data_IF_672645015165
#
_entry.id   IF_672645015165
#
_cell.length_a   1.000
_cell.length_b   1.000
_cell.length_c   1.000
_cell.angle_alpha   90.00
_cell.angle_beta   90.00
_cell.angle_gamma   90.00
#
_symmetry.space_group_name_H-M   'P 1'
#
loop_
_entity.id
_entity.type
_entity.pdbx_description
1 polymer ?
#
# COMPACT_ATOMS: atom_id res chain seq x y z
N UNK A 1 -77.52 -41.19 -51.49
CA UNK A 1 -76.33 -41.61 -50.02
C UNK A 1 -75.58 -42.45 -50.33
N UNK A 2 -73.72 -41.75 -50.63
CA UNK A 2 -72.36 -42.11 -50.27
C UNK A 2 -71.67 -41.21 -51.21
N UNK A 3 -71.56 -40.50 -50.43
CA UNK A 3 -70.30 -40.46 -49.26
C UNK A 3 -69.30 -40.53 -49.30
N UNK A 4 -67.90 -40.14 -48.94
CA UNK A 4 -67.19 -39.78 -48.87
C UNK A 4 -65.69 -40.78 -48.90
N UNK A 5 -64.51 -40.24 -49.77
CA UNK A 5 -63.35 -40.96 -50.01
C UNK A 5 -62.21 -39.78 -50.00
N UNK A 6 -61.99 -39.60 -48.63
CA UNK A 6 -61.04 -38.52 -48.68
C UNK A 6 -59.59 -39.70 -48.75
N UNK A 7 -58.45 -38.74 -49.98
CA UNK A 7 -57.20 -39.34 -50.26
C UNK A 7 -56.41 -38.59 -48.56
N UNK A 8 -55.77 -39.12 -47.82
CA UNK A 8 -55.02 -38.93 -46.61
C UNK A 8 -53.65 -40.03 -46.55
N UNK A 9 -53.03 -39.75 -47.48
CA UNK A 9 -51.85 -40.68 -47.80
C UNK A 9 -50.04 -39.69 -47.64
N UNK A 10 -50.24 -38.43 -46.70
CA UNK A 10 -48.89 -37.72 -46.39
C UNK A 10 -48.37 -38.46 -45.05
N UNK A 11 -48.52 -39.84 -45.14
CA UNK A 11 -47.21 -40.45 -43.66
C UNK A 11 -45.73 -39.56 -44.14
N UNK A 12 -45.75 -38.83 -43.43
CA UNK A 12 -44.39 -37.97 -43.10
C UNK A 12 -43.62 -39.24 -42.36
N UNK A 13 -43.42 -40.17 -42.08
CA UNK A 13 -42.21 -41.21 -41.84
C UNK A 13 -41.78 -40.29 -40.58
N UNK A 14 -42.19 -39.92 -40.02
CA UNK A 14 -41.19 -39.89 -38.42
C UNK A 14 -40.60 -40.79 -37.81
N UNK A 15 -39.18 -40.48 -38.04
CA UNK A 15 -37.95 -41.07 -37.77
C UNK A 15 -38.22 -40.82 -36.53
N UNK A 16 -38.18 -41.82 -35.84
CA UNK A 16 -38.40 -41.87 -34.14
C UNK A 16 -36.78 -41.30 -33.62
N UNK A 17 -36.74 -40.28 -33.04
CA UNK A 17 -35.36 -40.09 -32.99
C UNK A 17 -35.05 -40.94 -31.53
N UNK A 18 -34.53 -42.14 -31.39
CA UNK A 18 -34.09 -43.15 -30.62
C UNK A 18 -33.32 -42.35 -29.48
N UNK A 19 -33.80 -41.56 -28.53
CA UNK A 19 -33.06 -40.67 -27.16
C UNK A 19 -32.33 -42.15 -26.28
N UNK A 20 -31.19 -41.54 -26.68
CA UNK A 20 -30.31 -43.00 -25.95
C UNK A 20 -30.12 -42.31 -24.88
N UNK A 21 -30.78 -42.90 -23.70
CA UNK A 21 -30.62 -42.38 -22.60
C UNK A 21 -29.09 -43.06 -22.20
N UNK A 22 -28.79 -41.61 -21.63
CA UNK A 22 -27.38 -42.10 -20.47
C UNK A 22 -28.01 -43.13 -19.63
N UNK A 23 -26.98 -44.09 -19.30
CA UNK A 23 -26.89 -45.15 -17.86
C UNK A 23 -26.98 -44.04 -16.49
N UNK A 24 -28.19 -44.34 -15.37
CA UNK A 24 -28.04 -43.66 -14.29
C UNK A 24 -27.33 -43.98 -13.57
N UNK A 25 -26.23 -45.32 -13.55
CA UNK A 25 -25.56 -45.74 -12.86
C UNK A 25 -24.25 -44.92 -13.26
N UNK A 26 -24.02 -44.03 -13.87
CA UNK A 26 -22.66 -43.44 -14.53
C UNK A 26 -22.43 -44.08 -15.55
N UNK A 27 -21.34 -43.40 -16.46
CA UNK A 27 -20.98 -43.86 -17.80
C UNK A 27 -19.41 -43.20 -18.54
N UNK A 28 -18.37 -44.13 -18.89
CA UNK A 28 -17.79 -43.15 -19.21
C UNK A 28 -17.76 -42.91 -20.83
N UNK A 29 -17.51 -41.56 -20.97
CA UNK A 29 -17.68 -40.95 -22.43
C UNK A 29 -15.80 -40.82 -22.85
N UNK A 30 -15.84 -41.63 -24.29
CA UNK A 30 -14.71 -41.77 -24.88
C UNK A 30 -14.97 -40.81 -26.61
N UNK A 31 -13.99 -39.76 -26.60
CA UNK A 31 -14.20 -39.10 -27.88
C UNK A 31 -14.72 -37.17 -27.38
N UNK A 32 -15.12 -36.44 -27.91
CA UNK A 32 -15.24 -35.28 -28.22
C UNK A 32 -17.49 -34.81 -27.34
N UNK A 33 -17.45 -34.62 -26.49
CA UNK A 33 -19.00 -34.05 -26.19
C UNK A 33 -18.92 -32.70 -26.98
N UNK A 34 -19.96 -32.66 -27.80
CA UNK A 34 -20.52 -31.23 -28.27
C UNK A 34 -21.79 -30.88 -27.92
N UNK A 35 -21.71 -29.56 -26.92
CA UNK A 35 -22.89 -29.34 -26.44
C UNK A 35 -23.22 -27.92 -26.96
N UNK A 36 -24.23 -27.70 -27.85
CA UNK A 36 -24.42 -26.44 -28.82
C UNK A 36 -25.60 -26.01 -28.21
N UNK A 37 -25.84 -25.03 -28.07
CA UNK A 37 -26.43 -23.72 -28.17
C UNK A 37 -27.17 -23.11 -29.49
N UNK A 38 -28.55 -23.35 -29.79
CA UNK A 38 -28.90 -23.12 -30.80
C UNK A 38 -28.55 -21.24 -30.95
N UNK A 39 -28.38 -21.36 -32.43
CA UNK A 39 -27.90 -19.54 -32.44
C UNK A 39 -28.86 -18.93 -32.32
N UNK A 40 -29.02 -17.88 -31.70
CA UNK A 40 -29.85 -16.76 -31.01
C UNK A 40 -31.12 -16.22 -32.57
N UNK A 41 -32.04 -16.22 -32.26
CA UNK A 41 -33.01 -15.73 -33.33
C UNK A 41 -33.93 -14.88 -32.18
N UNK A 42 -33.04 -13.29 -32.20
CA UNK A 42 -33.36 -12.09 -31.01
C UNK A 42 -34.89 -11.95 -31.21
N UNK A 43 -36.11 -13.04 -30.68
CA UNK A 43 -37.08 -12.79 -30.66
C UNK A 43 -37.62 -12.11 -28.93
N UNK A 44 -37.76 -10.81 -28.86
CA UNK A 44 -38.37 -10.47 -27.64
C UNK A 44 -38.00 -10.27 -26.52
N UNK A 45 -36.48 -9.68 -26.32
CA UNK A 45 -35.72 -9.51 -24.57
C UNK A 45 -36.27 -10.52 -23.77
N UNK A 46 -36.17 -11.75 -23.95
CA UNK A 46 -35.63 -12.73 -23.04
C UNK A 46 -34.31 -13.27 -23.52
N UNK A 47 -33.20 -13.30 -22.44
CA UNK A 47 -32.35 -14.09 -22.51
C UNK A 47 -32.65 -15.30 -22.50
N UNK A 48 -32.55 -15.87 -23.79
CA UNK A 48 -32.32 -17.62 -23.79
C UNK A 48 -31.21 -18.29 -22.99
N UNK A 49 -31.41 -19.28 -22.08
CA UNK A 49 -30.05 -19.71 -21.07
C UNK A 49 -29.99 -20.56 -22.07
N UNK A 50 -28.16 -20.38 -21.90
CA UNK A 50 -27.04 -20.89 -22.49
C UNK A 50 -27.10 -22.82 -21.74
N UNK A 51 -26.12 -23.55 -23.15
CA UNK A 51 -26.16 -24.54 -22.77
C UNK A 51 -24.93 -25.08 -21.84
N UNK A 52 -25.58 -25.81 -20.86
CA UNK A 52 -24.46 -26.28 -19.64
C UNK A 52 -24.48 -27.55 -19.07
N UNK A 53 -23.37 -27.65 -18.22
CA UNK A 53 -23.11 -28.62 -17.68
C UNK A 53 -23.35 -28.83 -16.17
N UNK A 54 -23.92 -29.47 -15.31
CA UNK A 54 -24.90 -29.45 -14.05
C UNK A 54 -24.14 -30.33 -13.10
N UNK A 55 -23.10 -29.96 -12.52
CA UNK A 55 -22.96 -30.63 -11.25
C UNK A 55 -23.41 -30.38 -9.79
N UNK A 56 -24.16 -31.28 -9.70
CA UNK A 56 -24.99 -31.32 -8.26
C UNK A 56 -23.69 -32.32 -7.00
N UNK A 57 -24.07 -31.28 -5.42
CA UNK A 57 -22.94 -32.35 -5.15
C UNK A 57 -23.49 -32.69 -3.67
N UNK A 58 -23.85 -33.86 -3.30
CA UNK A 58 -24.34 -33.61 -1.83
C UNK A 58 -23.53 -34.13 -0.80
N UNK A 59 -22.35 -34.48 -0.81
CA UNK A 59 -21.15 -34.81 -0.22
C UNK A 59 -20.70 -33.42 1.09
N UNK A 60 -19.79 -33.91 1.82
CA UNK A 60 -19.10 -32.61 2.63
C UNK A 60 -17.89 -33.68 2.95
N UNK A 61 -16.96 -32.71 2.20
CA UNK A 61 -15.49 -32.92 2.47
C UNK A 61 -15.07 -33.23 4.44
N UNK A 62 -15.06 -34.28 4.91
CA UNK A 62 -14.45 -33.83 5.97
C UNK A 62 -13.35 -34.74 6.64
N UNK A 63 -12.38 -35.34 5.45
CA UNK A 63 -11.24 -35.64 5.97
C UNK A 63 -9.85 -34.56 5.35
N UNK A 64 -8.86 -34.47 5.90
CA UNK A 64 -7.61 -33.60 5.68
C UNK A 64 -7.07 -34.62 4.02
N UNK A 65 -6.22 -33.74 3.01
CA UNK A 65 -6.13 -34.20 2.13
C UNK A 65 -6.49 -35.52 1.09
N UNK A 66 -7.80 -35.83 1.66
CA UNK A 66 -8.63 -37.05 0.68
C UNK A 66 -10.21 -35.99 0.91
N UNK A 67 -10.19 -35.21 -0.13
CA UNK A 67 -11.47 -34.40 0.25
C UNK A 67 -12.10 -35.02 -0.36
N UNK A 68 -13.09 -35.98 0.30
CA UNK A 68 -14.25 -36.27 -0.37
C UNK A 68 -15.13 -35.87 -0.62
N UNK A 69 -15.64 -35.28 -1.50
CA UNK A 69 -16.66 -34.46 -2.22
C UNK A 69 -17.14 -34.48 -3.84
N UNK A 70 -17.59 -34.03 -5.02
CA UNK A 70 -17.94 -34.18 -6.49
C UNK A 70 -16.98 -33.36 -7.08
N UNK A 71 -15.82 -33.52 -7.61
CA UNK A 71 -15.29 -32.82 -7.91
C UNK A 71 -15.16 -32.89 -10.00
N UNK A 72 -15.35 -32.25 -11.06
CA UNK A 72 -14.57 -31.94 -12.14
C UNK A 72 -13.13 -32.33 -11.86
N UNK A 73 -13.00 -33.83 -12.05
CA UNK A 73 -11.32 -33.94 -11.93
C UNK A 73 -10.52 -34.12 -13.32
N UNK A 74 -9.92 -33.24 -13.86
CA UNK A 74 -8.37 -32.92 -14.50
C UNK A 74 -7.55 -33.93 -14.78
N UNK A 75 -7.22 -35.14 -14.99
CA UNK A 75 -5.96 -36.05 -14.99
C UNK A 75 -4.99 -35.54 -16.04
N UNK A 76 -3.88 -35.30 -15.96
CA UNK A 76 -2.66 -35.77 -17.25
C UNK A 76 -1.91 -36.93 -16.66
N UNK A 77 -1.98 -37.67 -17.53
CA UNK A 77 -1.97 -39.15 -17.76
C UNK A 77 0.06 -39.50 -17.97
N UNK A 78 0.60 -38.17 -18.11
CA UNK A 78 1.58 -38.58 -18.63
C UNK A 78 2.72 -37.31 -17.79
N UNK A 79 4.13 -37.17 -17.65
CA UNK A 79 4.82 -35.80 -16.88
C UNK A 79 4.56 -34.63 -17.32
N UNK A 80 4.05 -34.78 -18.90
CA UNK A 80 4.35 -33.59 -19.93
C UNK A 80 3.11 -33.28 -20.56
N UNK A 81 2.01 -34.04 -20.02
CA UNK A 81 0.42 -33.73 -20.17
C UNK A 81 0.19 -32.61 -19.81
N UNK A 82 -1.00 -31.73 -20.09
CA UNK A 82 -1.38 -30.35 -19.50
C UNK A 82 -2.83 -30.76 -19.71
N UNK A 83 -3.35 -30.84 -18.66
CA UNK A 83 -4.89 -30.63 -18.55
C UNK A 83 -5.24 -29.03 -18.05
N UNK A 84 -6.05 -28.51 -19.05
CA UNK A 84 -6.93 -27.21 -18.51
C UNK A 84 -7.94 -27.46 -19.64
N UNK A 85 -8.43 -25.82 -19.00
CA UNK A 85 -10.10 -25.38 -19.59
C UNK A 85 -9.79 -24.01 -20.29
N UNK A 86 -9.84 -24.23 -21.39
CA UNK A 86 -9.63 -23.23 -22.89
C UNK A 86 -10.98 -22.27 -22.61
N UNK A 87 -10.59 -21.55 -23.37
CA UNK A 87 -11.26 -20.24 -24.07
C UNK A 87 -11.16 -20.20 -25.25
N UNK A 88 -11.92 -20.45 -26.96
CA UNK A 88 -11.71 -20.11 -27.80
C UNK A 88 -12.30 -18.89 -28.30
N UNK A 89 -11.63 -18.57 -29.45
CA UNK A 89 -12.64 -17.48 -30.42
C UNK A 89 -12.50 -18.37 -31.53
N UNK A 90 -13.44 -18.46 -32.01
CA UNK A 90 -14.00 -19.47 -33.50
C UNK A 90 -14.68 -18.37 -34.52
N UNK A 91 -14.28 -17.06 -34.06
CA UNK A 91 -14.94 -15.95 -35.18
C UNK A 91 -14.61 -16.63 -36.99
N UNK A 92 -13.39 -16.79 -36.72
CA UNK A 92 -12.43 -17.70 -37.97
C UNK A 92 -12.65 -19.04 -37.55
N UNK A 93 -14.08 -20.07 -38.33
CA UNK A 93 -13.81 -21.25 -37.63
C UNK A 93 -12.50 -22.74 -38.34
N UNK A 94 -11.96 -21.55 -39.44
CA UNK A 94 -10.87 -22.33 -39.87
C UNK A 94 -9.69 -22.25 -39.28
N UNK A 95 -9.19 -21.14 -38.38
CA UNK A 95 -8.29 -20.53 -37.71
C UNK A 95 -8.93 -20.23 -36.24
N UNK A 96 -9.32 -21.15 -35.60
CA UNK A 96 -9.79 -20.72 -34.07
C UNK A 96 -8.55 -20.30 -33.36
N UNK A 97 -9.17 -19.07 -32.54
CA UNK A 97 -7.35 -19.09 -31.43
C UNK A 97 -7.75 -19.14 -30.23
N UNK A 98 -6.87 -19.31 -29.60
CA UNK A 98 -6.74 -19.64 -28.20
C UNK A 98 -7.08 -18.33 -27.55
N UNK A 99 -7.82 -17.74 -26.32
CA UNK A 99 -7.68 -16.45 -26.13
C UNK A 99 -7.56 -16.45 -24.30
N UNK A 100 -7.52 -17.56 -23.93
CA UNK A 100 -7.28 -17.72 -22.02
C UNK A 100 -7.33 -19.54 -21.87
N UNK A 101 -6.48 -19.58 -20.89
CA UNK A 101 -6.67 -21.20 -20.20
C UNK A 101 -6.50 -20.46 -18.59
N UNK A 102 -6.69 -21.81 -18.17
CA UNK A 102 -6.61 -22.38 -16.66
C UNK A 102 -6.27 -23.90 -16.72
N UNK A 103 -5.33 -24.10 -15.85
CA UNK A 103 -4.69 -25.16 -15.68
C UNK A 103 -3.32 -25.29 -14.78
N UNK A 104 -3.23 -26.64 -15.02
CA UNK A 104 -1.56 -27.24 -14.30
C UNK A 104 -0.93 -28.15 -14.64
N UNK A 105 0.33 -27.90 -14.98
CA UNK A 105 1.78 -28.84 -15.41
C UNK A 105 2.99 -29.29 -14.63
N UNK A 106 3.30 -29.99 -15.05
CA UNK A 106 4.60 -30.08 -14.26
C UNK A 106 5.86 -30.14 -15.16
N UNK A 107 5.89 -29.93 -16.22
CA UNK A 107 6.95 -29.23 -17.80
C UNK A 107 6.35 -28.80 -18.52
N UNK A 108 7.74 -27.57 -19.32
CA UNK A 108 7.48 -26.48 -19.90
C UNK A 108 6.81 -27.24 -21.37
N UNK A 109 6.77 -26.56 -22.46
CA UNK A 109 6.59 -26.96 -23.60
C UNK A 109 7.77 -27.47 -24.36
N UNK A 110 8.87 -27.55 -23.72
CA UNK A 110 10.05 -28.16 -24.05
C UNK A 110 10.82 -29.36 -23.16
N UNK A 111 10.48 -29.92 -23.16
CA UNK A 111 11.15 -31.26 -21.75
C UNK A 111 11.98 -31.34 -21.58
N UNK A 112 13.16 -30.49 -21.99
CA UNK A 112 14.52 -30.28 -21.81
C UNK A 112 14.35 -29.54 -20.77
N UNK A 113 13.70 -28.65 -20.61
CA UNK A 113 13.36 -27.23 -19.42
C UNK A 113 13.00 -27.89 -18.01
N UNK A 114 13.90 -26.90 -17.42
CA UNK A 114 13.54 -27.36 -15.64
C UNK A 114 12.24 -27.66 -15.11
N UNK A 115 12.21 -28.17 -14.51
CA UNK A 115 10.44 -28.61 -14.17
C UNK A 115 10.16 -27.39 -13.83
N UNK A 116 8.84 -26.97 -14.33
CA UNK A 116 8.13 -26.10 -14.66
C UNK A 116 6.45 -26.09 -13.88
N UNK A 117 6.43 -26.54 -12.50
CA UNK A 117 5.02 -27.01 -11.54
C UNK A 117 4.71 -25.50 -11.20
N UNK A 118 3.30 -25.43 -12.41
CA UNK A 118 2.90 -24.41 -11.35
C UNK A 118 1.18 -24.76 -12.03
N UNK A 119 0.33 -24.21 -11.45
CA UNK A 119 -1.17 -23.85 -11.79
C UNK A 119 -1.30 -22.13 -12.15
N UNK A 120 -1.95 -21.91 -13.37
CA UNK A 120 -1.83 -20.98 -13.94
C UNK A 120 -3.41 -20.47 -14.73
N UNK A 121 -3.19 -19.12 -14.51
CA UNK A 121 -4.04 -18.34 -15.68
C UNK A 121 -3.58 -17.77 -16.28
N UNK A 122 -3.58 -17.84 -17.83
CA UNK A 122 -2.74 -17.56 -18.96
C UNK A 122 -3.61 -16.82 -20.09
N UNK A 123 -3.63 -15.88 -20.81
CA UNK A 123 -4.31 -14.98 -21.79
C UNK A 123 -3.03 -14.63 -23.05
N UNK A 124 -3.61 -14.52 -23.87
CA UNK A 124 -3.05 -14.42 -25.01
C UNK A 124 -2.98 -12.43 -24.93
N UNK A 125 -1.60 -12.40 -26.08
CA UNK A 125 -1.31 -10.90 -26.22
C UNK A 125 -1.81 -10.49 -27.40
N UNK A 126 -1.33 -9.42 -27.76
CA UNK A 126 -2.38 -8.74 -29.12
C UNK A 126 -1.37 -9.42 -30.26
N UNK A 127 -0.54 -10.09 -29.98
CA UNK A 127 0.04 -10.76 -31.21
C UNK A 127 -0.87 -12.63 -30.93
N UNK A 128 -1.39 -12.51 -30.30
CA UNK A 128 -2.03 -13.95 -30.33
C UNK A 128 -1.20 -14.44 -29.20
N UNK A 129 -0.16 -14.74 -28.37
CA UNK A 129 1.07 -15.93 -27.80
C UNK A 129 0.42 -15.88 -26.23
N UNK A 130 -0.08 -16.99 -25.83
CA UNK A 130 -0.28 -17.14 -24.59
C UNK A 130 0.90 -16.52 -23.54
N UNK A 131 0.81 -15.82 -22.89
CA UNK A 131 1.15 -15.52 -21.30
C UNK A 131 0.85 -15.78 -20.40
N UNK A 132 1.55 -16.12 -19.23
CA UNK A 132 1.55 -16.69 -18.02
C UNK A 132 1.07 -15.27 -17.61
N UNK A 133 -0.35 -14.82 -16.67
CA UNK A 133 -0.77 -13.45 -16.12
C UNK A 133 -0.73 -13.70 -14.70
N UNK A 134 -1.10 -14.94 -13.97
CA UNK A 134 -0.85 -15.67 -12.76
C UNK A 134 -0.70 -16.84 -12.65
N UNK A 135 0.72 -17.14 -11.88
CA UNK A 135 0.98 -18.60 -11.25
C UNK A 135 1.30 -18.55 -9.84
N UNK A 136 0.83 -20.06 -9.59
CA UNK A 136 0.88 -20.89 -8.18
C UNK A 136 1.58 -21.95 -8.49
N UNK A 137 3.06 -21.48 -7.96
CA UNK A 137 3.80 -23.03 -8.18
C UNK A 137 3.41 -23.86 -6.56
N UNK A 138 3.43 -25.36 -7.07
CA UNK A 138 2.97 -26.32 -6.16
C UNK A 138 4.16 -27.43 -5.63
N UNK A 139 4.38 -28.25 -4.87
CA UNK A 139 5.10 -29.36 -4.56
C UNK A 139 6.11 -28.33 -3.56
N UNK A 140 5.85 -27.19 -2.60
CA UNK A 140 6.66 -26.44 -2.07
C UNK A 140 5.65 -26.51 -0.81
N UNK A 141 6.88 -25.97 0.43
CA UNK A 141 6.09 -25.76 1.87
C UNK A 141 5.52 -24.07 2.00
N UNK A 142 6.66 -23.53 0.94
CA UNK A 142 6.35 -21.85 1.06
C UNK A 142 5.94 -21.92 -1.14
N UNK A 143 5.00 -21.11 -1.42
CA UNK A 143 5.37 -20.25 -2.99
C UNK A 143 5.32 -19.11 -2.85
N UNK A 144 5.41 -18.50 -3.85
CA UNK A 144 5.52 -17.23 -4.40
C UNK A 144 4.68 -17.22 -5.45
N UNK A 145 3.16 -16.60 -5.44
CA UNK A 145 2.25 -16.29 -6.37
C UNK A 145 3.07 -15.59 -7.20
N UNK A 146 2.99 -15.69 -8.51
CA UNK A 146 3.64 -14.72 -9.46
C UNK A 146 2.24 -14.26 -10.48
N UNK A 147 2.64 -13.02 -10.77
CA UNK A 147 1.81 -11.87 -11.58
C UNK A 147 3.22 -11.81 -12.86
N UNK A 148 2.57 -11.52 -13.99
CA UNK A 148 3.56 -11.53 -15.56
C UNK A 148 3.06 -10.52 -15.94
N UNK A 149 4.13 -9.69 -16.76
CA UNK A 149 3.99 -8.49 -17.46
C UNK A 149 2.23 -8.14 -17.18
N UNK A 150 1.84 -7.64 -15.97
CA UNK A 150 0.41 -7.53 -15.83
C UNK A 150 -0.38 -6.32 -14.33
N UNK A 151 -0.85 -5.89 -14.90
CA UNK A 151 -1.36 -4.81 -13.40
C UNK A 151 -1.98 -5.53 -12.33
N UNK A 152 -2.22 -5.20 -11.48
CA UNK A 152 -2.81 -5.86 -10.27
C UNK A 152 -3.48 -4.99 -9.79
N UNK A 153 -4.84 -4.37 -10.17
CA UNK A 153 -5.77 -3.47 -9.61
C UNK A 153 -6.98 -4.13 -9.08
N UNK A 154 -7.57 -3.57 -7.90
CA UNK A 154 -8.53 -3.80 -7.34
C UNK A 154 -9.42 -2.48 -7.58
N UNK A 155 -10.82 -3.16 -8.41
CA UNK A 155 -11.35 -1.85 -8.66
C UNK A 155 -12.55 -1.86 -7.55
N UNK A 156 -13.19 -0.90 -6.85
CA UNK A 156 -14.02 -0.44 -5.67
C UNK A 156 -13.75 -1.19 -4.44
N UNK A 157 -12.51 -1.39 -3.94
CA UNK A 157 -12.23 -2.20 -2.80
C UNK A 157 -11.21 -1.09 -1.79
N UNK A 158 -10.41 -2.13 -1.22
CA UNK A 158 -9.15 -2.01 -0.37
C UNK A 158 -8.51 -3.66 -0.56
N UNK A 159 -7.38 -3.05 -0.67
CA UNK A 159 -6.11 -4.20 -0.57
C UNK A 159 -5.95 -4.44 0.67
N UNK A 160 -6.14 -5.93 1.34
CA UNK A 160 -6.04 -6.36 2.55
C UNK A 160 -4.61 -6.67 2.43
N UNK A 161 -4.10 -6.58 3.62
CA UNK A 161 -2.78 -7.47 3.62
C UNK A 161 -3.06 -8.70 5.57
N UNK A 162 -3.52 -9.64 5.19
CA UNK A 162 -3.71 -9.81 7.06
C UNK A 162 -3.10 -11.05 6.91
N UNK A 163 -2.40 -11.07 8.53
CA UNK A 163 -1.87 -12.23 9.37
C UNK A 163 -1.95 -13.13 10.16
N UNK A 164 -1.47 -14.08 10.50
CA UNK A 164 -1.64 -14.44 11.89
C UNK A 164 -1.25 -13.21 13.19
N UNK A 165 -2.39 -14.02 14.33
CA UNK A 165 -1.89 -12.63 15.57
C UNK A 165 -0.11 -13.11 15.91
N UNK A 166 0.94 -12.01 15.65
CA UNK A 166 2.19 -12.31 16.12
C UNK A 166 3.24 -12.35 15.21
N UNK A 167 2.83 -12.00 13.69
CA UNK A 167 3.32 -12.05 12.66
C UNK A 167 2.86 -10.90 12.12
N UNK A 168 4.40 -10.28 11.58
CA UNK A 168 4.66 -8.96 10.77
C UNK A 168 3.92 -9.18 9.38
N UNK A 169 3.34 -8.20 9.12
CA UNK A 169 2.70 -8.12 7.23
C UNK A 169 3.06 -7.02 7.23
N UNK A 170 4.28 -7.67 6.14
CA UNK A 170 5.10 -6.27 5.31
C UNK A 170 4.22 -6.58 4.11
N UNK A 171 5.05 -5.57 2.62
CA UNK A 171 4.46 -5.02 1.97
C UNK A 171 6.04 -4.78 1.49
N UNK A 172 6.73 -5.41 0.76
CA UNK A 172 8.38 -5.17 -0.07
C UNK A 172 7.98 -4.73 -1.41
N UNK A 173 9.14 -3.93 -1.42
CA UNK A 173 9.57 -3.63 -2.75
C UNK A 173 11.02 -3.98 -3.00
N UNK A 174 11.18 -4.63 -4.24
CA UNK A 174 12.54 -5.02 -4.33
C UNK A 174 12.70 -5.19 -5.82
N UNK A 175 14.08 -5.70 -6.48
CA UNK A 175 14.58 -4.94 -7.95
C UNK A 175 13.93 -6.30 -8.66
N UNK A 176 13.58 -7.82 -8.08
CA UNK A 176 13.26 -8.80 -8.52
C UNK A 176 12.40 -9.11 -8.06
N UNK A 177 11.41 -9.60 -8.86
CA UNK A 177 10.13 -10.82 -8.57
C UNK A 177 10.51 -12.06 -7.48
N UNK A 178 11.73 -12.84 -7.72
CA UNK A 178 12.28 -13.66 -6.81
C UNK A 178 13.14 -13.36 -6.17
N UNK A 179 13.30 -12.06 -5.39
CA UNK A 179 14.19 -11.54 -4.57
C UNK A 179 14.66 -12.39 -3.51
N UNK A 180 16.00 -12.65 -3.50
CA UNK A 180 16.76 -13.12 -2.51
C UNK A 180 16.66 -11.93 -1.71
N UNK A 181 17.26 -12.37 -0.14
CA UNK A 181 16.89 -11.21 0.87
C UNK A 181 17.77 -9.96 0.28
N UNK A 182 18.90 -10.02 0.06
CA UNK A 182 19.95 -8.91 -1.01
C UNK A 182 19.12 -8.00 -1.95
N UNK A 183 17.91 -8.36 -2.68
CA UNK A 183 17.61 -7.56 -3.58
C UNK A 183 16.35 -6.71 -3.06
N UNK A 184 15.97 -6.94 -1.72
CA UNK A 184 14.94 -6.10 -1.02
C UNK A 184 15.56 -4.79 -0.76
N UNK A 185 14.16 -3.84 -1.00
CA UNK A 185 15.12 -2.33 -1.09
C UNK A 185 14.25 -1.61 -0.25
N UNK A 186 13.01 -1.76 0.46
CA UNK A 186 11.92 -0.90 1.25
C UNK A 186 10.61 -2.13 1.38
N UNK A 187 10.60 -1.66 2.49
CA UNK A 187 9.56 -2.76 3.70
C UNK A 187 8.48 -1.96 4.44
N UNK A 188 7.36 -1.77 3.69
CA UNK A 188 6.01 -1.52 4.55
C UNK A 188 5.66 -2.25 5.65
N UNK A 189 5.96 -2.26 6.56
CA UNK A 189 5.36 -3.31 7.82
C UNK A 189 4.51 -3.04 8.51
N UNK A 190 3.47 -3.64 8.86
CA UNK A 190 2.86 -3.57 9.79
C UNK A 190 3.09 -4.70 10.95
N UNK A 191 3.76 -4.34 12.08
CA UNK A 191 4.25 -5.26 13.17
C UNK A 191 3.36 -6.45 14.29
N UNK A 192 3.71 -6.88 14.59
CA UNK A 192 2.77 -7.84 15.82
C UNK A 192 2.04 -6.85 16.45
N UNK A 193 2.02 -5.61 17.15
CA UNK A 193 1.13 -4.64 17.59
C UNK A 193 0.13 -3.43 16.72
N UNK A 194 0.85 -3.68 15.45
CA UNK A 194 0.08 -3.38 14.47
C UNK A 194 0.36 -1.78 14.27
N UNK A 195 1.84 -1.79 14.39
CA UNK A 195 2.11 -0.24 14.18
C UNK A 195 2.85 -0.45 12.98
N UNK A 196 2.91 0.98 11.94
CA UNK A 196 3.49 0.77 10.19
C UNK A 196 4.84 1.36 10.19
N UNK A 197 5.74 0.73 10.07
CA UNK A 197 7.58 0.74 9.76
C UNK A 197 7.57 0.85 8.36
N UNK A 198 8.46 2.24 7.91
CA UNK A 198 8.92 2.51 6.84
C UNK A 198 10.65 1.99 6.89
N UNK A 199 10.76 0.50 6.24
CA UNK A 199 12.27 -0.06 6.79
C UNK A 199 12.62 0.45 4.85
N UNK A 200 13.89 1.15 5.27
CA UNK A 200 15.15 0.97 4.36
C UNK A 200 16.12 0.11 4.58
N UNK A 201 16.67 -0.55 3.36
CA UNK A 201 17.86 -1.85 3.56
C UNK A 201 18.47 -1.84 2.60
N UNK A 202 20.05 -2.06 3.21
CA UNK A 202 21.16 -1.72 2.49
C UNK A 202 21.15 -2.81 1.13
N UNK A 203 22.24 -2.26 0.23
CA UNK A 203 22.30 -3.83 -0.77
C UNK A 203 22.24 -5.16 -0.42
N UNK A 204 22.53 -5.26 0.63
CA UNK A 204 22.78 -6.90 1.45
C UNK A 204 21.26 -7.27 1.93
N UNK A 205 20.39 -6.37 1.76
CA UNK A 205 18.82 -6.41 2.21
C UNK A 205 18.51 -6.42 3.36
N UNK A 206 20.04 -6.32 4.23
CA UNK A 206 19.72 -6.07 5.71
C UNK A 206 18.69 -4.48 6.02
N UNK A 207 18.04 -4.38 6.97
CA UNK A 207 17.27 -3.20 7.77
C UNK A 207 18.60 -2.52 7.86
N UNK A 208 18.57 -1.59 7.61
CA UNK A 208 18.98 -0.19 8.44
C UNK A 208 19.24 -0.25 9.70
N UNK A 209 19.85 0.23 10.64
CA UNK A 209 19.27 -0.06 12.16
C UNK A 209 17.99 0.77 12.76
N UNK A 210 17.70 2.17 12.23
CA UNK A 210 16.07 2.40 12.39
C UNK A 210 15.47 2.65 10.91
N UNK A 211 13.86 2.24 11.68
CA UNK A 211 13.28 3.02 10.49
C UNK A 211 13.42 4.47 10.38
N UNK A 212 13.07 4.36 8.64
CA UNK A 212 12.99 6.17 7.93
C UNK A 212 11.68 6.44 8.47
N UNK A 213 10.70 6.08 8.89
CA UNK A 213 9.47 6.60 9.74
C UNK A 213 8.94 5.55 10.18
N UNK A 214 8.16 5.72 11.32
CA UNK A 214 7.21 4.49 12.15
C UNK A 214 6.52 5.85 13.31
N UNK A 215 5.14 4.94 12.82
CA UNK A 215 3.88 5.04 12.97
C UNK A 215 3.11 4.49 14.11
N UNK A 216 3.21 5.22 15.58
CA UNK A 216 2.52 4.00 16.57
C UNK A 216 0.88 4.19 16.01
N UNK A 217 0.11 3.17 16.12
CA UNK A 217 -1.10 3.23 15.72
C UNK A 217 -2.27 3.56 17.18
N UNK A 218 -1.83 3.47 17.89
CA UNK A 218 -2.85 3.77 19.47
C UNK A 218 -2.99 5.25 19.38
N UNK A 219 -1.57 5.96 19.25
CA UNK A 219 -1.25 7.40 19.41
C UNK A 219 -0.98 8.61 18.58
N UNK A 220 -1.07 7.68 17.23
CA UNK A 220 -1.21 8.63 16.09
C UNK A 220 0.37 9.29 15.88
N UNK A 221 1.40 8.91 16.92
CA UNK A 221 2.66 9.30 16.99
C UNK A 221 3.90 9.01 15.79
N UNK A 222 4.49 9.92 14.95
CA UNK A 222 5.20 9.42 13.85
C UNK A 222 6.33 9.94 14.53
N UNK A 223 7.29 8.96 14.27
CA UNK A 223 8.39 9.23 14.71
C UNK A 223 9.71 9.08 13.51
N UNK A 224 10.55 9.58 12.70
CA UNK A 224 11.40 9.72 11.99
C UNK A 224 13.12 9.32 12.30
N UNK A 225 13.72 8.68 12.18
CA UNK A 225 14.86 8.07 12.83
C UNK A 225 14.69 7.62 14.60
N UNK A 226 13.55 6.71 14.86
CA UNK A 226 13.18 6.50 15.94
C UNK A 226 12.44 5.46 15.71
N UNK A 227 12.55 4.63 16.70
CA UNK A 227 11.05 3.63 17.20
C UNK A 227 10.59 3.92 18.06
N UNK A 228 10.78 4.43 19.25
CA UNK A 228 9.73 5.30 20.01
C UNK A 228 9.60 6.63 20.18
N UNK A 229 8.94 6.92 19.53
CA UNK A 229 8.48 8.65 19.12
C UNK A 229 6.93 8.68 20.29
N UNK A 230 7.91 10.26 21.06
CA UNK A 230 7.73 10.22 22.47
C UNK A 230 6.71 11.32 21.97
N UNK A 231 6.10 12.23 21.17
CA UNK A 231 5.59 13.34 20.79
C UNK A 231 5.27 12.74 19.29
N UNK A 232 3.83 13.78 19.14
CA UNK A 232 3.08 13.63 17.47
C UNK A 232 3.92 13.14 16.53
N UNK A 233 5.01 14.34 16.91
CA UNK A 233 6.11 14.23 15.65
C UNK A 233 7.45 14.25 16.37
N UNK A 234 8.27 13.17 15.96
CA UNK A 234 9.87 13.11 16.63
C UNK A 234 10.67 12.61 15.80
N UNK A 235 11.74 13.80 15.37
CA UNK A 235 12.75 13.56 14.54
C UNK A 235 13.77 13.26 15.49
N UNK A 236 14.33 11.89 15.19
CA UNK A 236 15.96 11.47 15.62
C UNK A 236 16.99 11.34 14.64
N UNK A 237 17.40 11.76 14.68
CA UNK A 237 18.77 11.91 13.77
C UNK A 237 20.32 12.37 14.79
N UNK A 238 21.64 11.64 14.33
CA UNK A 238 23.12 11.78 14.63
C UNK A 238 23.72 12.79 14.00
N UNK A 239 23.24 13.29 13.06
CA UNK A 239 24.05 14.40 12.19
C UNK A 239 22.84 15.12 11.05
N UNK A 240 22.97 16.51 10.84
CA UNK A 240 22.30 17.59 10.46
C UNK A 240 20.42 17.13 10.23
N UNK A 241 19.95 17.12 11.43
CA UNK A 241 18.97 16.54 11.44
C UNK A 241 17.87 17.06 10.89
N UNK A 242 17.90 18.27 10.51
CA UNK A 242 16.28 18.77 10.26
C UNK A 242 16.68 19.95 8.88
N UNK A 243 16.71 20.21 7.14
CA UNK A 243 16.60 20.97 6.43
C UNK A 243 15.09 21.24 6.31
N UNK A 244 15.16 22.42 6.70
CA UNK A 244 13.60 23.70 6.06
C UNK A 244 14.26 24.37 4.99
N UNK A 245 13.61 23.98 4.01
CA UNK A 245 14.34 25.59 2.79
C UNK A 245 13.15 25.67 1.90
N UNK A 246 12.45 26.71 1.13
CA UNK A 246 11.79 27.47 0.60
C UNK A 246 12.54 28.12 -0.37
N UNK A 247 12.03 27.76 -1.55
CA UNK A 247 12.68 27.95 -2.50
C UNK A 247 11.79 28.88 -3.53
N UNK A 248 10.73 29.34 -2.97
CA UNK A 248 9.64 30.19 -3.63
C UNK A 248 10.32 31.92 -3.49
N UNK A 249 10.29 32.34 -4.32
CA UNK A 249 10.59 33.86 -4.37
C UNK A 249 9.20 34.74 -3.41
N UNK A 250 8.88 34.41 -2.95
CA UNK A 250 7.15 35.20 -1.73
C UNK A 250 7.82 35.03 -0.68
N UNK A 251 7.18 35.96 0.41
CA UNK A 251 7.08 36.72 1.62
C UNK A 251 6.40 35.34 2.83
N UNK A 252 6.44 34.07 2.28
CA UNK A 252 5.68 33.03 2.76
C UNK A 252 6.92 32.60 3.97
N UNK A 253 6.32 32.29 5.26
CA UNK A 253 7.16 31.98 6.76
C UNK A 253 7.41 29.76 6.09
N UNK A 254 8.39 29.73 6.28
CA UNK A 254 8.75 28.24 6.17
C UNK A 254 8.38 28.06 7.17
N UNK A 255 8.53 28.37 8.40
CA UNK A 255 7.83 27.52 9.58
C UNK A 255 7.09 28.79 10.76
N UNK A 256 5.93 27.98 10.86
CA UNK A 256 5.31 29.16 11.48
C UNK A 256 4.10 28.18 12.44
N UNK A 257 4.59 29.05 13.78
CA UNK A 257 4.21 28.34 15.62
C UNK A 257 3.09 28.75 15.37
N UNK A 258 2.11 27.99 15.95
CA UNK A 258 0.54 28.76 16.53
C UNK A 258 0.54 27.92 17.68
N UNK A 259 -0.04 28.61 19.34
CA UNK A 259 -0.33 28.10 20.59
C UNK A 259 -1.45 27.76 20.81
N UNK A 260 -1.73 26.72 21.84
CA UNK A 260 -3.32 27.31 21.94
C UNK A 260 -3.53 28.21 22.88
N UNK A 261 -2.68 28.53 24.02
CA UNK A 261 -2.80 30.02 24.99
C UNK A 261 -1.77 30.74 25.16
N UNK A 262 -1.69 31.68 25.72
CA UNK A 262 -0.43 32.79 26.29
C UNK A 262 0.71 32.38 26.45
N UNK A 263 0.42 31.55 27.86
CA UNK A 263 1.16 30.72 28.46
C UNK A 263 2.50 29.53 27.87
N UNK A 264 1.83 28.87 26.91
CA UNK A 264 2.24 27.71 26.48
C UNK A 264 3.49 28.21 25.44
N UNK A 265 4.71 27.19 25.17
CA UNK A 265 5.52 27.51 24.32
C UNK A 265 5.41 27.00 22.83
N UNK A 266 5.69 27.58 21.81
CA UNK A 266 5.58 27.89 20.61
C UNK A 266 6.93 26.91 20.21
N UNK A 267 7.88 27.71 21.06
CA UNK A 267 9.39 27.07 20.83
C UNK A 267 10.30 26.88 21.79
N UNK A 268 10.98 25.53 21.85
CA UNK A 268 11.64 25.49 22.99
C UNK A 268 12.95 24.85 22.30
N UNK A 269 13.98 25.00 23.06
CA UNK A 269 15.72 24.84 23.04
C UNK A 269 16.11 24.50 24.42
N UNK A 270 16.03 22.94 24.08
CA UNK A 270 17.35 22.75 25.29
C UNK A 270 18.65 21.41 25.05
N UNK A 271 19.41 21.42 26.30
CA UNK A 271 20.26 20.58 26.23
C UNK A 271 19.88 19.47 26.93
N UNK A 272 21.13 18.15 26.44
CA UNK A 272 20.33 17.16 26.95
C UNK A 272 20.98 16.93 28.52
N UNK A 273 20.02 16.72 29.06
CA UNK A 273 20.36 16.41 30.52
C UNK A 273 20.14 17.78 31.39
N UNK A 274 19.48 18.69 30.66
CA UNK A 274 18.94 19.97 31.49
C UNK A 274 17.37 19.94 31.77
N UNK A 275 17.16 19.96 32.92
CA UNK A 275 15.71 20.23 33.01
C UNK A 275 14.89 21.19 32.57
N UNK A 276 15.60 22.68 32.18
CA UNK A 276 14.92 23.72 31.60
C UNK A 276 15.53 23.90 30.11
N UNK A 277 14.29 24.62 29.49
CA UNK A 277 14.83 24.94 27.92
C UNK A 277 15.69 26.24 28.42
N UNK A 278 17.31 26.20 27.28
CA UNK A 278 17.75 27.48 26.91
C UNK A 278 17.60 28.53 26.89
N UNK A 279 16.07 28.49 25.25
CA UNK A 279 15.49 29.40 24.68
C UNK A 279 14.46 29.07 24.68
N UNK A 280 13.44 29.94 25.12
CA UNK A 280 11.65 29.70 24.62
C UNK A 280 10.83 30.74 24.09
N UNK A 281 10.16 30.71 23.09
CA UNK A 281 9.18 31.81 22.62
C UNK A 281 7.89 30.85 23.24
N UNK A 282 6.92 32.23 24.16
CA UNK A 282 5.50 31.78 24.62
C UNK A 282 4.85 32.43 23.36
N UNK A 283 3.25 32.11 23.77
CA UNK A 283 1.99 32.56 22.82
C UNK A 283 2.00 33.99 23.15
N UNK A 284 2.24 34.37 24.73
CA UNK A 284 2.44 35.84 24.91
C UNK A 284 2.78 36.40 24.81
N UNK A 285 4.04 36.07 23.60
CA UNK A 285 5.13 36.95 22.79
C UNK A 285 6.24 37.13 23.82
N UNK A 286 6.73 36.39 25.11
CA UNK A 286 7.53 36.56 25.80
C UNK A 286 8.95 35.78 25.36
N UNK A 287 10.21 35.77 25.55
CA UNK A 287 11.10 35.55 25.26
C UNK A 287 12.26 35.07 25.94
N UNK A 288 12.35 34.52 27.00
CA UNK A 288 13.33 33.84 27.54
C UNK A 288 14.41 32.81 27.22
N UNK A 289 15.33 34.06 27.61
CA UNK A 289 17.16 32.85 27.53
C UNK A 289 17.29 32.56 29.25
N UNK A 290 18.36 31.52 29.11
CA UNK A 290 19.56 30.71 29.93
C UNK A 290 20.87 30.53 29.65
N UNK A 291 21.43 30.50 30.58
CA UNK A 291 23.05 30.49 30.80
C UNK A 291 23.03 28.46 30.97
N UNK A 292 21.84 28.08 31.39
CA UNK A 292 21.76 26.63 32.06
C UNK A 292 22.59 25.98 32.93
N UNK A 293 23.04 26.87 33.53
CA UNK A 293 23.93 26.71 35.12
C UNK A 293 23.26 26.92 36.28
N UNK A 294 21.82 27.08 36.07
CA UNK A 294 20.96 27.33 37.10
C UNK A 294 20.24 28.52 37.34
N UNK A 295 21.38 29.31 36.60
CA UNK A 295 20.37 30.58 36.64
C UNK A 295 18.88 31.10 36.51
N UNK A 296 18.78 33.13 37.33
CA UNK A 296 17.45 33.25 36.48
C UNK A 296 17.23 33.04 34.91
N UNK A 297 16.26 33.16 34.15
CA UNK A 297 16.37 33.48 32.65
C UNK A 297 16.86 34.74 32.92
N UNK A 298 17.05 35.29 31.72
CA UNK A 298 17.16 37.08 31.18
C UNK A 298 15.57 36.62 30.15
N UNK A 299 14.61 37.80 30.39
CA UNK A 299 13.25 37.54 30.15
C UNK A 299 12.44 38.71 29.20
N UNK A 300 12.41 38.90 27.94
CA UNK A 300 11.81 39.65 27.61
C UNK A 300 10.69 39.81 27.41
N UNK A 301 9.65 40.91 27.36
CA UNK A 301 8.36 40.68 27.03
C UNK A 301 7.67 42.05 27.01
N UNK A 302 6.38 41.73 26.09
CA UNK A 302 5.42 42.89 25.51
C UNK A 302 4.66 43.12 27.18
N UNK A 303 4.74 45.06 26.86
CA UNK A 303 3.82 45.30 28.16
C UNK A 303 2.88 46.04 27.15
N UNK A 304 2.25 46.89 28.06
CA UNK A 304 1.40 47.78 27.54
C UNK A 304 1.86 48.50 26.78
N UNK A 305 0.81 49.52 25.88
CA UNK A 305 1.21 50.95 24.90
C UNK A 305 2.73 50.38 24.47
N UNK A 306 2.97 49.24 23.58
CA UNK A 306 4.27 49.07 22.98
C UNK A 306 5.43 49.06 23.70
N UNK A 307 5.53 49.36 25.59
CA UNK A 307 6.92 48.68 25.64
C UNK A 307 7.10 47.84 25.99
N UNK A 308 8.49 47.42 25.88
CA UNK A 308 9.08 45.94 25.81
C UNK A 308 10.22 46.28 27.66
N UNK A 309 9.64 45.07 28.28
CA UNK A 309 9.87 44.95 29.35
C UNK A 309 11.13 43.93 29.51
N UNK A 310 12.32 44.43 30.40
CA UNK A 310 13.25 43.36 30.74
C UNK A 310 13.02 42.79 31.99
N UNK A 311 13.55 41.77 32.32
CA UNK A 311 13.64 40.87 33.95
C UNK A 311 15.46 40.16 33.45
N UNK A 312 15.89 41.09 34.23
CA UNK A 312 17.04 40.69 34.15
C UNK A 312 18.32 42.01 33.83
N UNK A 313 19.57 41.69 34.01
CA UNK A 313 20.46 42.81 33.89
C UNK A 313 20.56 43.37 32.32
N UNK A 314 20.70 44.57 31.85
CA UNK A 314 21.02 45.00 30.60
C UNK A 314 22.60 45.60 31.10
N UNK A 315 23.51 45.12 30.19
CA UNK A 315 24.33 45.52 29.92
C UNK A 315 24.88 46.04 28.72
N UNK A 316 25.32 47.11 28.66
CA UNK A 316 25.89 47.99 27.12
C UNK A 316 27.24 48.10 26.95
N UNK A 317 28.04 47.17 26.33
CA UNK A 317 29.22 47.30 26.29
C UNK A 317 29.90 48.19 25.42
N UNK A 318 28.99 48.84 24.31
CA UNK A 318 29.63 49.66 23.41
C UNK A 318 29.07 51.14 24.04
N UNK A 319 30.38 51.82 24.99
CA UNK A 319 30.32 52.75 25.61
C UNK A 319 30.08 54.36 24.53
N UNK A 320 30.41 53.90 23.15
CA UNK A 320 30.30 54.59 22.07
C UNK A 320 28.95 55.16 21.71
N UNK A 321 27.47 53.94 21.59
CA UNK A 321 26.86 53.83 21.50
C UNK A 321 25.55 54.26 22.70
N UNK A 322 25.53 54.37 23.80
CA UNK A 322 24.86 54.54 25.06
C UNK A 322 23.32 53.61 24.87
N UNK A 323 22.55 54.42 26.13
CA UNK A 323 21.37 54.04 25.58
C UNK A 323 20.71 54.98 25.37
N UNK A 324 19.41 55.06 24.07
CA UNK A 324 19.43 56.11 23.37
C UNK A 324 18.10 56.36 24.62
N UNK A 325 17.32 56.80 25.11
CA UNK A 325 16.17 57.09 25.47
C UNK A 325 15.47 58.61 24.97
N UNK A 326 13.76 58.38 24.30
CA UNK A 326 12.91 59.27 23.89
C UNK A 326 12.13 59.84 24.60
N UNK A 327 12.14 60.75 24.86
CA UNK A 327 10.42 61.36 25.70
C UNK A 327 10.28 62.57 24.51
N UNK A 328 8.73 62.67 24.45
CA UNK A 328 7.87 64.32 23.74
C UNK A 328 8.67 64.28 22.68
N UNK A 329 9.76 63.86 21.63
CA UNK A 329 10.03 64.33 20.48
C UNK A 329 11.61 64.48 20.85
N UNK A 330 11.96 64.55 21.98
CA UNK A 330 13.53 64.82 22.32
C UNK A 330 14.33 63.13 22.79
N UNK A 331 15.41 63.64 22.79
CA UNK A 331 16.48 62.42 22.37
C UNK A 331 17.63 62.38 23.51
N UNK A 332 17.68 61.32 24.62
CA UNK A 332 19.15 61.65 24.90
C UNK A 332 19.71 60.19 24.58
N UNK A 333 20.55 60.58 25.31
CA UNK A 333 21.65 59.35 25.78
C UNK A 333 22.64 58.93 26.95
N UNK A 334 21.75 58.08 27.63
CA UNK A 334 22.91 57.63 28.67
C UNK A 334 24.05 57.10 28.01
N UNK A 335 25.20 57.24 28.53
CA UNK A 335 26.47 57.00 28.54
C UNK A 335 26.75 56.91 29.88
N UNK A 336 28.24 56.15 29.68
CA UNK A 336 28.79 55.88 31.82
C UNK A 336 30.53 56.41 31.34
N UNK A 337 30.99 57.73 31.72
CA UNK A 337 32.21 58.11 31.25
C UNK A 337 32.81 58.17 32.45
N UNK A 338 33.79 57.35 32.76
CA UNK A 338 35.13 57.24 34.38
C UNK A 338 34.18 57.10 35.57
N UNK A 339 33.36 56.03 35.18
CA UNK A 339 32.25 55.66 36.22
C UNK A 339 31.23 56.49 36.68
N UNK A 340 30.79 57.56 36.11
CA UNK A 340 29.87 58.35 36.31
C UNK A 340 28.66 58.22 35.00
N UNK A 341 27.65 57.95 35.55
CA UNK A 341 26.33 58.32 34.67
C UNK A 341 26.27 59.50 33.52
N UNK A 342 26.26 59.77 32.58
CA UNK A 342 25.76 61.28 31.90
C UNK A 342 24.90 60.71 31.25
N UNK A 343 24.20 61.66 31.15
CA UNK A 343 22.84 61.92 30.57
C UNK A 343 22.84 62.73 29.33
N UNK A 344 22.81 63.01 27.88
CA UNK A 344 23.43 64.21 26.80
C UNK A 344 22.31 63.90 26.06
N UNK A 345 21.80 65.24 26.17
CA UNK A 345 20.73 65.79 25.16
C UNK A 345 21.20 65.32 23.68
N UNK A 346 20.33 64.29 22.65
CA UNK A 346 21.12 64.05 21.07
C UNK A 346 20.34 65.30 20.20
#
# INVERSE_FOLDING_TARGET
>A
MTDQARDTSNTEADAAETVQHLPTTGGTLTGDLYLKSPPRRDFEGFASRSTRIILESYNRSSLPNNRSGDVMELRWREPDAKAFIGWWDYTDPENPSMKAWIGAHDKATDIEEAPHRHWSVEVANSEGDMKTRLAIPYGTDHTNIKTSSADFTVGFGVLRVAGSGGTNRDLEFANRPTAEKSQRRFTIRLDEKNDVRLISRNDEGDPIDRPVMFVRRLTGAVGFGTTNPERHIHIKAEQKPLLVEGTAPTDQSLVRFKVRGPETPALEVSVRGEEKSRFTVRGDGRLSWRDGRGGAPVVLKPASDGVLELEGDLEVSDANRGVILRDGGKRYRLGVSRGQLKVTAL
#
